data_IF_025900015315
#
_entry.id   IF_025900015315
#
_cell.length_a   1.000
_cell.length_b   1.000
_cell.length_c   1.000
_cell.angle_alpha   90.00
_cell.angle_beta   90.00
_cell.angle_gamma   90.00
#
_symmetry.space_group_name_H-M   'P 1'
#
loop_
_entity.id
_entity.type
_entity.pdbx_description
1 polymer ?
#
# COMPACT_ATOMS: atom_id res chain seq x y z
N UNK A 1 48.42 33.31 11.58
CA UNK A 1 48.07 32.36 11.58
C UNK A 1 46.18 32.48 12.04
N UNK A 2 45.67 33.63 12.36
CA UNK A 2 44.14 34.35 12.37
C UNK A 2 44.14 34.58 11.05
N UNK A 3 44.28 34.88 9.72
CA UNK A 3 44.20 35.40 8.76
C UNK A 3 43.88 34.46 7.96
N UNK A 4 44.46 32.98 8.23
CA UNK A 4 44.65 32.37 7.09
C UNK A 4 43.37 30.83 7.30
N UNK A 5 42.78 31.15 8.68
CA UNK A 5 42.25 30.67 9.38
C UNK A 5 40.33 30.88 8.71
N UNK A 6 40.43 32.37 8.69
CA UNK A 6 39.09 33.20 7.80
C UNK A 6 39.31 32.88 6.65
N UNK A 7 39.89 32.96 5.65
CA UNK A 7 39.88 32.47 4.35
C UNK A 7 39.43 30.66 4.24
N UNK A 8 39.85 30.20 5.04
CA UNK A 8 39.22 28.83 4.91
C UNK A 8 37.95 28.05 5.41
N UNK A 9 37.60 29.30 6.54
CA UNK A 9 36.28 29.28 7.00
C UNK A 9 35.03 30.26 5.47
N UNK A 10 35.45 31.41 4.99
CA UNK A 10 35.00 31.61 3.78
C UNK A 10 34.69 30.63 2.91
N UNK A 11 35.48 29.99 2.39
CA UNK A 11 35.60 29.06 1.73
C UNK A 11 34.93 28.04 1.80
N UNK A 12 34.85 27.20 3.08
CA UNK A 12 34.13 26.56 3.31
C UNK A 12 32.45 26.83 3.45
N UNK A 13 31.93 28.16 3.69
CA UNK A 13 30.98 28.61 3.65
C UNK A 13 29.84 28.55 2.41
N UNK A 14 31.21 29.19 1.53
CA UNK A 14 31.01 29.23 -0.09
C UNK A 14 30.66 27.69 -0.85
N UNK A 15 31.36 26.63 -0.24
CA UNK A 15 31.05 25.44 -1.23
C UNK A 15 30.04 24.49 -0.71
N UNK A 16 28.99 25.24 0.73
CA UNK A 16 27.78 24.35 1.28
C UNK A 16 26.64 24.64 0.20
N UNK A 17 27.00 25.65 -0.34
CA UNK A 17 25.59 26.79 -1.12
C UNK A 17 25.62 26.07 -2.46
N UNK A 18 26.31 25.50 -2.80
CA UNK A 18 26.04 24.71 -4.54
C UNK A 18 25.45 23.36 -4.48
N UNK A 19 25.17 22.86 -2.85
CA UNK A 19 24.21 21.58 -3.19
C UNK A 19 22.89 21.41 -2.74
N UNK A 20 22.47 22.79 -2.97
CA UNK A 20 20.98 22.67 -2.13
C UNK A 20 20.01 22.83 -4.12
N UNK A 21 20.35 22.44 -5.63
CA UNK A 21 20.09 22.80 -6.44
C UNK A 21 19.52 21.66 -6.77
N UNK A 22 19.46 20.75 -6.39
CA UNK A 22 19.53 19.09 -7.17
C UNK A 22 17.80 18.98 -7.24
N UNK A 23 17.14 19.70 -6.65
CA UNK A 23 15.73 19.54 -6.55
C UNK A 23 14.75 20.18 -8.06
N UNK A 24 15.37 20.75 -8.83
CA UNK A 24 15.13 21.71 -9.46
C UNK A 24 15.36 20.44 -11.36
N UNK A 25 17.05 20.44 -10.94
CA UNK A 25 17.96 19.15 -11.71
C UNK A 25 16.07 18.21 -12.37
N UNK A 26 16.06 18.54 -13.41
CA UNK A 26 15.59 17.10 -14.48
C UNK A 26 16.90 16.18 -14.35
N UNK A 27 16.45 15.20 -14.49
CA UNK A 27 17.48 13.92 -14.23
C UNK A 27 18.63 13.88 -15.54
N UNK A 28 20.17 13.40 -14.86
CA UNK A 28 21.05 14.01 -16.17
C UNK A 28 20.71 12.85 -17.47
N UNK A 29 19.90 11.81 -17.54
CA UNK A 29 19.17 11.34 -18.54
C UNK A 29 18.23 11.95 -19.28
N UNK A 30 17.32 13.01 -18.88
CA UNK A 30 16.94 13.76 -19.24
C UNK A 30 17.62 15.44 -19.88
N UNK A 31 18.40 15.42 -19.04
CA UNK A 31 19.44 16.36 -19.45
C UNK A 31 20.28 16.70 -20.73
N UNK A 32 20.33 15.58 -21.14
CA UNK A 32 21.36 14.96 -22.60
C UNK A 32 21.06 16.04 -23.77
N UNK A 33 21.12 17.45 -23.26
CA UNK A 33 21.35 18.51 -23.97
C UNK A 33 19.80 19.72 -24.07
N UNK A 34 19.03 19.38 -23.46
CA UNK A 34 17.73 19.74 -23.24
C UNK A 34 17.79 20.85 -22.44
N UNK A 35 17.49 22.18 -23.09
CA UNK A 35 17.82 23.44 -22.06
C UNK A 35 16.41 23.85 -21.64
N UNK A 36 15.08 23.43 -22.21
CA UNK A 36 13.63 23.50 -22.14
C UNK A 36 13.18 22.76 -22.40
N UNK A 37 11.82 22.31 -21.18
CA UNK A 37 11.00 21.66 -20.41
C UNK A 37 9.74 21.46 -21.87
N UNK A 38 9.42 22.52 -22.87
CA UNK A 38 8.79 22.57 -23.83
C UNK A 38 9.72 21.09 -24.90
N UNK A 39 10.81 20.82 -24.83
CA UNK A 39 11.66 20.12 -26.05
C UNK A 39 11.68 18.71 -25.61
N UNK A 40 10.79 18.43 -24.27
CA UNK A 40 10.58 17.04 -23.93
C UNK A 40 9.12 16.40 -24.35
N UNK A 41 8.20 17.74 -24.74
CA UNK A 41 6.88 17.66 -24.57
C UNK A 41 7.14 17.55 -26.28
N UNK A 42 7.76 17.79 -26.69
CA UNK A 42 7.83 18.26 -28.46
C UNK A 42 8.67 17.07 -29.40
N UNK A 43 8.54 15.40 -28.37
CA UNK A 43 9.05 14.65 -28.78
C UNK A 43 8.30 13.40 -28.65
N UNK A 44 7.93 12.47 -28.99
CA UNK A 44 6.59 11.60 -28.51
C UNK A 44 7.86 10.28 -27.46
N UNK A 45 9.13 10.51 -27.83
CA UNK A 45 9.41 9.23 -27.20
C UNK A 45 9.26 9.92 -25.86
N UNK A 46 10.12 11.24 -25.69
CA UNK A 46 10.18 12.03 -23.87
C UNK A 46 8.85 12.24 -23.28
N UNK A 47 7.83 12.14 -24.14
CA UNK A 47 6.49 12.35 -23.92
C UNK A 47 5.96 11.24 -22.81
N UNK A 48 5.93 10.16 -23.40
CA UNK A 48 5.92 8.49 -23.36
C UNK A 48 6.33 8.30 -22.07
N UNK A 49 7.97 8.74 -21.92
CA UNK A 49 8.74 8.21 -20.90
C UNK A 49 8.46 9.10 -19.62
N UNK A 50 7.87 10.26 -19.55
CA UNK A 50 7.13 11.10 -18.51
C UNK A 50 6.49 10.77 -18.16
N UNK A 51 5.10 10.44 -18.82
CA UNK A 51 4.09 9.61 -18.60
C UNK A 51 4.28 8.73 -17.76
N UNK A 52 4.95 7.17 -18.37
CA UNK A 52 5.61 6.13 -17.35
C UNK A 52 6.22 6.35 -16.22
N UNK A 53 7.01 7.74 -16.07
CA UNK A 53 7.47 8.05 -14.74
C UNK A 53 6.74 8.48 -13.66
N UNK A 54 5.71 9.51 -13.97
CA UNK A 54 4.46 9.48 -12.87
C UNK A 54 4.29 8.51 -12.23
N UNK A 55 4.34 7.19 -12.55
CA UNK A 55 3.90 5.90 -12.07
C UNK A 55 4.81 5.08 -10.98
N UNK A 56 5.79 5.83 -11.25
CA UNK A 56 7.11 5.01 -10.45
C UNK A 56 7.19 5.33 -9.15
N UNK A 57 6.21 5.79 -8.78
CA UNK A 57 6.29 6.25 -6.99
C UNK A 57 4.92 5.82 -6.22
N UNK A 58 4.52 5.09 -7.10
CA UNK A 58 3.22 4.17 -6.58
C UNK A 58 3.16 3.01 -5.37
N UNK A 59 2.94 3.48 -3.98
CA UNK A 59 3.31 2.81 -2.88
C UNK A 59 2.57 1.25 -3.18
N UNK A 60 3.43 0.51 -2.64
CA UNK A 60 3.21 -1.19 -3.14
C UNK A 60 2.66 -1.99 -1.70
N UNK A 61 1.68 -1.77 -1.50
CA UNK A 61 0.73 -2.10 -0.48
C UNK A 61 1.28 -3.59 -0.32
N UNK A 62 1.53 -4.65 -1.54
CA UNK A 62 1.74 -6.10 -1.18
C UNK A 62 3.23 -6.41 -0.38
N UNK A 63 3.96 -5.27 -0.05
CA UNK A 63 5.09 -5.42 0.59
C UNK A 63 4.35 -5.47 2.35
N UNK A 64 4.68 -6.65 3.02
CA UNK A 64 4.10 -7.01 4.34
C UNK A 64 5.40 -6.48 5.54
N UNK A 65 6.36 -6.04 5.16
CA UNK A 65 7.40 -5.43 5.84
C UNK A 65 7.59 -3.75 5.73
N UNK A 66 7.51 -3.21 6.88
CA UNK A 66 8.35 -1.77 6.88
C UNK A 66 9.53 -1.76 6.28
N UNK A 67 9.35 -1.58 5.03
CA UNK A 67 10.80 -1.39 4.54
C UNK A 67 11.61 0.41 4.79
N UNK A 68 12.60 0.39 4.58
CA UNK A 68 13.17 1.82 4.60
C UNK A 68 13.02 2.96 3.67
N UNK A 69 11.91 2.08 2.21
CA UNK A 69 11.70 2.53 1.28
C UNK A 69 10.20 3.38 1.67
N UNK A 70 10.27 4.79 1.16
CA UNK A 70 9.18 5.45 1.89
C UNK A 70 7.91 4.94 1.22
N UNK A 71 7.92 4.17 -0.05
CA UNK A 71 6.96 3.69 -0.37
C UNK A 71 6.69 2.10 -0.07
N UNK A 72 7.02 1.67 1.00
CA UNK A 72 6.91 0.71 1.95
C UNK A 72 5.17 0.28 2.21
N UNK A 73 4.87 -0.61 2.70
CA UNK A 73 3.72 -0.78 3.18
C UNK A 73 3.53 -0.92 4.95
N UNK A 74 3.45 0.81 5.82
CA UNK A 74 3.38 0.33 7.10
C UNK A 74 2.20 -0.06 7.60
N UNK A 75 0.85 0.06 6.91
CA UNK A 75 -0.26 -0.95 7.54
C UNK A 75 -0.41 -2.33 7.65
N UNK A 76 0.07 -3.02 7.43
CA UNK A 76 -0.03 -4.47 7.62
C UNK A 76 1.31 -5.12 8.54
N UNK A 77 2.20 -3.78 8.91
CA UNK A 77 3.19 -4.06 10.58
C UNK A 77 2.72 -3.30 11.42
N UNK A 78 1.58 -2.53 10.99
CA UNK A 78 1.41 -1.33 12.27
C UNK A 78 -0.37 -2.28 12.92
N UNK A 79 -1.03 -3.07 11.99
CA UNK A 79 -2.10 -3.90 12.57
C UNK A 79 -1.73 -5.08 13.61
N UNK A 80 -2.72 -5.04 14.41
CA UNK A 80 -2.90 -6.65 15.23
C UNK A 80 -2.99 -7.68 14.16
N UNK A 81 -2.62 -7.95 12.80
CA UNK A 81 -2.72 -8.97 12.38
C UNK A 81 -1.17 -9.87 12.09
N UNK A 82 -0.03 -9.02 11.75
CA UNK A 82 1.06 -9.86 11.51
C UNK A 82 2.35 -9.40 12.70
N UNK A 83 2.94 -10.07 12.94
CA UNK A 83 4.79 -9.57 13.26
C UNK A 83 5.64 -9.88 12.71
N UNK A 84 6.41 -9.04 12.42
CA UNK A 84 7.85 -9.37 11.60
C UNK A 84 8.78 -9.51 12.78
N UNK A 85 9.65 -9.94 12.59
CA UNK A 85 11.27 -9.86 13.44
C UNK A 85 11.90 -8.19 12.89
N UNK A 86 11.78 -7.55 11.32
CA UNK A 86 11.98 -6.28 10.87
C UNK A 86 11.30 -5.10 11.86
N UNK A 87 9.92 -5.13 11.95
CA UNK A 87 9.32 -4.60 12.38
C UNK A 87 9.84 -3.89 14.03
N UNK A 88 10.45 -4.94 14.94
CA UNK A 88 11.85 -5.04 16.27
C UNK A 88 12.51 -3.90 15.73
N UNK A 89 13.26 -4.11 14.58
CA UNK A 89 14.26 -3.26 13.94
C UNK A 89 13.82 -1.69 13.51
N UNK A 90 13.10 -1.65 13.19
CA UNK A 90 12.33 -0.03 12.74
C UNK A 90 11.88 0.34 14.00
N UNK A 91 11.88 -0.07 14.99
CA UNK A 91 11.37 0.77 16.65
C UNK A 91 9.95 0.90 16.10
N UNK A 92 8.64 -0.61 15.94
CA UNK A 92 7.76 -0.52 15.27
C UNK A 92 6.73 0.38 15.40
N UNK A 93 6.42 0.64 17.61
CA UNK A 93 5.03 0.97 17.78
C UNK A 93 4.96 2.21 18.22
N UNK A 94 6.37 2.75 18.41
CA UNK A 94 6.38 3.60 19.77
C UNK A 94 6.84 5.29 19.25
N UNK A 95 7.40 5.63 18.16
CA UNK A 95 8.09 7.02 17.69
C UNK A 95 7.91 7.66 16.40
N UNK A 96 6.99 7.00 15.85
CA UNK A 96 6.84 8.18 14.18
C UNK A 96 6.42 9.41 14.67
N UNK A 97 6.99 10.26 13.98
CA UNK A 97 7.18 11.59 14.48
C UNK A 97 7.72 12.41 13.13
N UNK A 98 7.49 13.62 13.26
CA UNK A 98 7.72 14.28 11.92
C UNK A 98 9.31 14.45 11.92
N UNK A 99 9.66 13.76 12.86
CA UNK A 99 11.69 13.55 12.91
C UNK A 99 12.07 12.26 12.91
N UNK A 100 11.01 11.05 13.30
CA UNK A 100 11.65 10.14 12.88
C UNK A 100 10.00 9.34 12.31
N UNK A 101 10.73 9.35 10.44
CA UNK A 101 9.49 9.08 9.83
C UNK A 101 9.58 7.75 8.84
N UNK A 102 9.74 6.20 9.48
CA UNK A 102 10.42 5.36 8.84
C UNK A 102 9.25 4.79 7.64
N UNK A 103 8.01 5.85 7.24
CA UNK A 103 7.08 5.70 5.90
C UNK A 103 7.12 6.92 5.73
N UNK A 104 8.39 7.76 5.48
CA UNK A 104 8.03 9.34 4.76
C UNK A 104 7.86 9.15 3.27
N UNK A 105 6.83 9.57 2.79
CA UNK A 105 6.06 9.68 1.41
C UNK A 105 6.46 11.34 1.41
N UNK A 106 6.39 12.16 2.11
CA UNK A 106 6.01 13.55 2.01
C UNK A 106 6.56 14.20 0.59
N UNK A 107 7.94 14.19 0.57
CA UNK A 107 9.02 14.56 -0.01
C UNK A 107 8.55 14.26 -2.03
N UNK A 108 8.63 12.46 -1.34
CA UNK A 108 8.80 11.73 -3.17
C UNK A 108 6.86 11.78 -3.99
N UNK A 109 6.02 11.94 -2.82
CA UNK A 109 4.76 11.67 -3.59
C UNK A 109 4.70 13.45 -4.04
N UNK A 110 5.16 14.14 -3.31
CA UNK A 110 4.85 16.06 -3.64
C UNK A 110 6.03 16.04 -4.96
N UNK A 111 7.18 15.77 -5.08
CA UNK A 111 7.55 15.16 -6.25
C UNK A 111 7.01 14.82 -7.56
N UNK A 112 5.75 13.50 -7.43
CA UNK A 112 5.87 12.77 -8.12
C UNK A 112 4.14 14.23 -8.73
N UNK A 113 3.68 14.69 -7.60
CA UNK A 113 2.40 15.51 -8.05
C UNK A 113 3.42 16.64 -8.68
N UNK A 114 4.25 17.14 -8.72
CA UNK A 114 4.38 18.10 -9.20
C UNK A 114 4.84 17.38 -10.93
N UNK A 115 5.47 16.19 -11.13
CA UNK A 115 5.75 15.70 -12.25
C UNK A 115 4.21 15.59 -13.40
N UNK A 116 3.26 15.09 -12.39
CA UNK A 116 1.90 15.08 -12.98
C UNK A 116 1.47 16.13 -13.57
N UNK A 117 1.47 18.05 -12.68
CA UNK A 117 0.99 18.94 -12.93
C UNK A 117 1.46 19.09 -14.13
N UNK A 118 3.14 19.20 -14.14
CA UNK A 118 4.27 19.56 -15.78
C UNK A 118 3.39 18.52 -16.62
N UNK A 119 2.78 17.32 -16.71
CA UNK A 119 2.96 16.68 -17.39
C UNK A 119 0.81 17.17 -18.03
N UNK A 120 -0.05 17.33 -17.24
CA UNK A 120 -1.00 18.07 -17.68
C UNK A 120 -1.27 19.02 -17.84
N UNK A 121 0.34 19.81 -17.70
CA UNK A 121 -0.14 21.50 -17.97
C UNK A 121 0.45 21.77 -19.98
N UNK A 122 1.58 20.75 -20.25
CA UNK A 122 2.51 20.97 -21.08
C UNK A 122 1.96 19.61 -22.24
N UNK A 123 1.85 18.36 -21.48
CA UNK A 123 1.86 17.21 -22.67
C UNK A 123 0.22 17.68 -23.79
N UNK A 124 1.16 17.85 -25.07
CA UNK A 124 -0.19 17.63 -26.53
C UNK A 124 0.35 17.08 -27.21
N UNK A 125 -0.69 16.67 -28.42
CA UNK A 125 -0.37 15.85 -29.81
C UNK A 125 0.53 16.46 -30.17
N UNK A 126 1.36 15.17 -30.96
CA UNK A 126 2.39 15.42 -31.54
C UNK A 126 2.19 14.82 -32.58
N UNK A 127 2.48 16.24 -33.83
CA UNK A 127 2.08 15.35 -35.19
C UNK A 127 3.24 15.54 -35.92
N UNK A 128 3.84 14.31 -36.40
CA UNK A 128 4.79 14.33 -37.28
C UNK A 128 4.38 14.40 -39.20
N UNK A 129 4.58 15.33 -39.74
CA UNK A 129 4.38 15.41 -40.83
C UNK A 129 4.78 14.30 -42.00
N UNK A 130 4.81 13.12 -41.18
CA UNK A 130 6.30 11.91 -42.44
C UNK A 130 6.57 10.81 -41.71
N UNK A 131 6.39 11.23 -40.32
CA UNK A 131 7.04 9.49 -39.54
C UNK A 131 5.94 8.56 -39.79
N UNK A 132 6.60 7.07 -39.71
CA UNK A 132 5.55 6.01 -39.08
C UNK A 132 4.32 6.30 -38.37
N UNK A 133 3.49 5.60 -37.79
CA UNK A 133 2.20 5.96 -36.71
C UNK A 133 2.94 5.79 -35.25
N UNK A 134 4.25 5.37 -35.08
CA UNK A 134 4.55 4.99 -33.83
C UNK A 134 5.17 6.65 -33.62
N UNK A 135 5.99 7.35 -34.44
CA UNK A 135 6.37 8.36 -33.75
C UNK A 135 5.69 9.78 -33.74
N UNK A 136 4.09 9.29 -33.24
CA UNK A 136 3.18 10.44 -33.42
C UNK A 136 1.92 10.22 -32.05
N UNK A 137 1.20 11.28 -31.42
CA UNK A 137 0.74 11.02 -30.46
C UNK A 137 -0.24 12.03 -30.78
N UNK A 138 -1.26 11.07 -31.00
CA UNK A 138 -3.08 11.43 -31.44
C UNK A 138 -3.35 12.36 -29.78
N UNK A 139 -4.43 13.24 -30.31
CA UNK A 139 -5.47 14.07 -29.60
C UNK A 139 -5.94 12.74 -28.43
N UNK A 140 -6.81 11.79 -28.99
CA UNK A 140 -7.38 11.00 -27.98
C UNK A 140 -6.00 10.60 -27.06
N UNK A 141 -4.67 9.87 -27.85
CA UNK A 141 -3.93 9.19 -26.76
C UNK A 141 -3.69 10.50 -25.68
N UNK A 142 -3.30 11.86 -26.14
CA UNK A 142 -2.51 12.84 -25.23
C UNK A 142 -4.17 12.73 -23.78
N UNK A 143 -5.35 12.29 -24.18
CA UNK A 143 -6.06 13.19 -23.31
C UNK A 143 -6.53 11.49 -22.77
N UNK A 144 -6.21 10.69 -22.78
CA UNK A 144 -6.46 9.07 -22.19
C UNK A 144 -5.03 9.44 -21.30
N UNK A 145 -3.56 9.83 -21.95
CA UNK A 145 -2.67 9.92 -20.93
C UNK A 145 -3.35 11.06 -19.68
N UNK A 146 -3.53 12.12 -20.03
CA UNK A 146 -3.84 12.95 -19.00
C UNK A 146 -5.18 12.61 -18.40
N UNK A 147 -5.87 11.89 -18.48
CA UNK A 147 -6.60 11.31 -17.56
C UNK A 147 -6.14 10.18 -16.83
N UNK A 148 -5.28 9.33 -17.58
CA UNK A 148 -4.64 8.74 -16.56
C UNK A 148 -3.89 9.29 -15.58
N UNK A 149 -2.96 10.67 -15.98
CA UNK A 149 -1.85 11.40 -15.03
C UNK A 149 -2.75 11.90 -13.58
N UNK A 150 -4.16 12.49 -14.37
CA UNK A 150 -4.75 13.04 -13.30
C UNK A 150 -5.17 12.24 -12.29
N UNK A 151 -5.52 10.86 -12.64
CA UNK A 151 -6.10 9.89 -11.59
C UNK A 151 -4.72 9.61 -10.65
N UNK A 152 -3.62 9.49 -11.12
CA UNK A 152 -1.89 9.35 -10.21
C UNK A 152 -1.42 10.66 -9.01
N UNK A 153 -2.10 12.28 -10.11
CA UNK A 153 -2.01 12.73 -9.12
C UNK A 153 -3.21 12.81 -7.85
N UNK A 154 -4.14 12.43 -8.08
CA UNK A 154 -4.99 12.28 -7.16
C UNK A 154 -4.79 11.22 -6.02
N UNK A 155 -4.25 9.57 -6.58
CA UNK A 155 -4.19 9.19 -5.94
C UNK A 155 -2.54 9.20 -5.22
N UNK A 156 -1.94 10.55 -5.37
CA UNK A 156 -0.33 10.28 -4.59
C UNK A 156 -1.20 11.86 -3.86
N UNK A 157 -2.48 12.26 -3.85
CA UNK A 157 -3.64 13.08 -2.44
C UNK A 157 -3.24 12.07 -1.35
N UNK A 158 -3.90 10.95 -2.19
CA UNK A 158 -4.89 10.17 -1.26
C UNK A 158 -3.77 9.23 -0.17
N UNK A 159 -2.68 8.80 -1.05
CA UNK A 159 -1.63 8.19 -0.08
C UNK A 159 -1.12 9.14 0.84
N UNK A 160 -0.66 10.66 0.54
CA UNK A 160 -0.43 11.67 1.64
C UNK A 160 -1.18 11.71 2.37
N UNK A 161 -2.52 11.69 2.37
CA UNK A 161 -3.34 12.36 3.39
C UNK A 161 -3.85 11.06 4.15
N UNK A 162 -3.29 9.93 3.82
CA UNK A 162 -3.79 8.19 4.61
C UNK A 162 -2.56 8.54 5.39
N UNK A 163 -1.49 8.97 5.62
CA UNK A 163 -0.40 9.03 6.34
C UNK A 163 -0.30 10.48 7.49
N UNK A 164 -0.33 11.70 6.43
CA UNK A 164 -0.37 12.83 7.26
C UNK A 164 -2.05 13.48 7.34
N UNK A 165 -3.23 12.97 7.25
CA UNK A 165 -4.27 13.78 7.64
C UNK A 165 -5.02 14.84 6.31
N UNK A 166 -4.71 16.02 7.30
CA UNK A 166 -5.13 17.20 6.14
C UNK A 166 -3.53 17.38 5.75
N UNK A 167 -3.77 18.34 4.76
CA UNK A 167 -2.25 18.21 3.76
C UNK A 167 -2.93 19.70 2.45
N UNK A 168 -1.56 20.24 1.97
CA UNK A 168 -1.81 21.30 1.12
C UNK A 168 -2.41 20.64 -0.19
N UNK A 169 -3.02 20.86 -0.97
CA UNK A 169 -3.74 20.15 -2.57
C UNK A 169 -2.87 21.25 -3.09
N UNK A 170 -2.12 20.76 -4.28
CA UNK A 170 -1.17 20.96 -5.24
C UNK A 170 -1.76 20.77 -6.59
N UNK A 171 -2.62 21.79 -6.93
CA UNK A 171 -3.21 21.23 -8.50
C UNK A 171 -2.13 21.71 -9.41
N UNK A 172 -1.44 22.34 -9.52
CA UNK A 172 -0.96 22.95 -10.67
C UNK A 172 0.74 22.84 -10.34
N UNK A 173 1.40 23.26 -11.28
CA UNK A 173 3.12 23.40 -11.22
C UNK A 173 3.15 24.54 -10.71
N UNK A 174 4.10 24.30 -9.44
CA UNK A 174 4.51 25.42 -8.72
C UNK A 174 6.31 26.20 -9.42
N UNK A 175 6.27 27.10 -9.35
CA UNK A 175 7.41 27.79 -9.67
C UNK A 175 8.13 28.33 -8.28
N UNK A 176 9.48 29.15 -8.74
CA UNK A 176 10.18 29.64 -7.27
C UNK A 176 9.15 31.17 -6.97
N UNK A 177 8.56 31.76 -7.50
CA UNK A 177 7.47 33.03 -8.05
C UNK A 177 6.56 32.86 -7.22
N UNK A 178 6.23 31.02 -6.95
CA UNK A 178 4.88 30.97 -5.89
C UNK A 178 5.15 31.27 -4.25
N UNK A 179 4.29 31.03 -4.12
CA UNK A 179 4.51 30.93 -2.00
C UNK A 179 4.39 29.52 -1.92
N UNK A 180 5.84 28.71 -1.63
CA UNK A 180 5.82 27.70 -1.49
C UNK A 180 5.94 27.14 -0.03
N UNK A 181 5.30 28.12 0.89
CA UNK A 181 4.43 27.74 1.99
C UNK A 181 3.07 27.43 2.05
N UNK A 182 2.93 26.68 1.74
CA UNK A 182 0.95 26.39 1.37
C UNK A 182 0.80 25.96 3.22
N UNK A 183 -0.40 26.37 3.33
CA UNK A 183 -0.92 25.99 4.56
C UNK A 183 -1.71 24.69 4.14
N UNK A 184 -2.17 23.63 4.76
CA UNK A 184 -2.90 22.43 4.78
C UNK A 184 -4.21 22.98 4.54
N UNK A 185 -5.05 22.36 3.42
CA UNK A 185 -6.17 22.60 3.40
C UNK A 185 -6.81 21.51 4.59
N UNK A 186 -8.14 21.18 4.88
CA UNK A 186 -9.22 20.85 5.94
C UNK A 186 -8.84 19.44 5.48
N UNK A 187 -9.22 18.31 5.62
CA UNK A 187 -9.62 16.72 5.64
C UNK A 187 -10.86 16.62 4.59
N UNK A 188 -11.62 17.45 4.91
CA UNK A 188 -13.26 17.53 4.41
C UNK A 188 -12.44 18.14 2.76
N UNK A 189 -11.92 19.42 2.36
CA UNK A 189 -11.91 19.89 1.61
C UNK A 189 -10.62 18.48 0.38
N UNK A 190 -9.50 18.18 1.11
CA UNK A 190 -8.93 17.32 0.83
C UNK A 190 -9.76 15.92 -0.03
N UNK A 191 -10.48 15.36 0.66
CA UNK A 191 -11.14 13.94 0.37
C UNK A 191 -12.57 14.56 -0.99
N UNK A 192 -13.00 15.97 -0.83
CA UNK A 192 -13.84 16.28 -1.66
C UNK A 192 -12.68 16.91 -3.10
N UNK A 193 -12.02 17.09 -2.58
CA UNK A 193 -11.20 17.64 -3.83
C UNK A 193 -10.83 16.05 -4.62
N UNK A 194 -10.02 14.95 -4.19
CA UNK A 194 -9.44 14.04 -4.34
C UNK A 194 -11.02 13.24 -5.14
N UNK A 195 -12.29 13.42 -4.73
CA UNK A 195 -13.29 12.92 -5.20
C UNK A 195 -14.01 13.67 -6.58
N UNK A 196 -13.44 14.61 -6.76
CA UNK A 196 -14.06 15.44 -7.38
C UNK A 196 -12.80 15.19 -8.72
N UNK A 197 -11.61 15.02 -8.50
CA UNK A 197 -10.65 14.96 -10.02
C UNK A 197 -10.48 13.41 -10.38
N UNK A 198 -11.23 12.57 -9.01
CA UNK A 198 -11.79 10.75 -9.58
C UNK A 198 -12.43 10.67 -10.39
N UNK A 199 -14.02 11.31 -10.08
CA UNK A 199 -14.90 11.91 -11.38
C UNK A 199 -14.65 12.07 -12.36
N UNK A 200 -14.17 13.19 -12.29
CA UNK A 200 -13.41 13.95 -13.82
C UNK A 200 -12.58 13.16 -14.37
N UNK A 201 -11.61 12.28 -14.21
CA UNK A 201 -10.69 11.61 -14.97
C UNK A 201 -11.37 9.88 -15.21
N UNK A 202 -12.36 9.47 -14.41
CA UNK A 202 -12.58 8.67 -14.86
C UNK A 202 -13.98 8.61 -16.21
N UNK A 203 -14.26 9.66 -16.53
CA UNK A 203 -14.80 9.82 -18.16
C UNK A 203 -14.15 10.17 -19.23
N UNK A 204 -12.88 10.23 -19.00
CA UNK A 204 -11.81 9.82 -20.14
C UNK A 204 -11.30 8.59 -20.29
N UNK A 205 -10.90 8.09 -19.40
CA UNK A 205 -10.46 6.93 -18.93
C UNK A 205 -10.47 5.38 -19.90
N UNK A 206 -9.85 4.79 -20.07
CA UNK A 206 -10.19 3.54 -20.37
C UNK A 206 -11.40 2.76 -19.71
N UNK A 207 -12.34 2.76 -20.63
CA UNK A 207 -13.39 2.07 -19.55
C UNK A 207 -14.03 0.85 -19.53
N UNK A 208 -12.81 -0.36 -20.29
CA UNK A 208 -13.34 -1.91 -19.61
C UNK A 208 -11.46 -2.08 -19.09
N UNK A 209 -11.66 -3.14 -18.28
CA UNK A 209 -10.63 -3.64 -17.59
C UNK A 209 -9.36 -4.49 -19.04
N UNK A 210 -8.27 -4.25 -18.69
CA UNK A 210 -7.12 -4.65 -19.65
C UNK A 210 -6.92 -6.28 -19.13
N UNK A 211 -7.97 -6.79 -19.17
CA UNK A 211 -7.55 -8.31 -18.96
C UNK A 211 -6.80 -8.81 -19.82
N UNK A 212 -7.09 -9.02 -21.26
CA UNK A 212 -6.39 -9.63 -22.19
C UNK A 212 -4.96 -8.78 -23.14
N UNK A 213 -4.71 -7.84 -21.88
CA UNK A 213 -3.46 -7.07 -22.89
C UNK A 213 -2.44 -6.81 -21.72
N UNK A 214 -1.46 -7.88 -21.45
CA UNK A 214 -0.62 -7.94 -20.70
C UNK A 214 0.23 -6.68 -20.21
N UNK A 215 0.55 -5.85 -21.07
CA UNK A 215 1.43 -4.85 -20.92
C UNK A 215 1.03 -3.41 -20.44
N UNK A 216 -0.47 -3.81 -20.43
CA UNK A 216 -1.52 -3.04 -19.93
C UNK A 216 -2.08 -3.10 -18.59
N UNK A 217 -2.01 -3.95 -17.72
CA UNK A 217 -2.37 -4.32 -16.39
C UNK A 217 -2.34 -3.42 -15.21
N UNK A 218 -1.08 -3.20 -15.39
CA UNK A 218 -1.30 -1.80 -14.80
C UNK A 218 -1.19 -0.37 -14.75
N UNK A 219 -1.88 -0.24 -15.77
CA UNK A 219 -2.50 0.98 -16.21
C UNK A 219 -3.84 1.07 -15.96
N UNK A 220 -4.04 2.42 -14.79
CA UNK A 220 -5.37 2.64 -14.02
C UNK A 220 -6.93 2.84 -14.93
N UNK A 221 -7.46 2.14 -14.81
CA UNK A 221 -8.84 2.32 -16.12
C UNK A 221 -10.20 3.05 -15.14
N UNK A 222 -10.95 3.21 -15.75
CA UNK A 222 -12.08 3.66 -14.61
C UNK A 222 -12.77 2.52 -13.64
N UNK A 223 -12.43 1.34 -13.84
CA UNK A 223 -12.70 0.42 -12.25
C UNK A 223 -11.87 0.69 -11.65
N UNK A 224 -10.47 1.42 -11.63
CA UNK A 224 -9.45 1.21 -10.63
C UNK A 224 -9.82 2.84 -10.25
N UNK A 225 -10.33 3.87 -10.67
CA UNK A 225 -10.92 5.16 -9.88
C UNK A 225 -11.51 4.80 -9.47
N UNK A 226 -12.89 4.28 -9.73
CA UNK A 226 -14.24 3.89 -9.16
C UNK A 226 -13.76 3.48 -7.67
N UNK A 227 -12.55 2.16 -7.86
CA UNK A 227 -12.45 1.40 -6.89
C UNK A 227 -11.50 2.39 -5.48
N UNK A 228 -10.87 3.08 -6.18
CA UNK A 228 -9.95 4.36 -5.15
C UNK A 228 -11.05 5.38 -4.36
N UNK A 229 -12.00 5.99 -5.14
CA UNK A 229 -13.12 6.88 -4.92
C UNK A 229 -14.05 5.99 -3.68
N UNK A 230 -14.34 5.05 -3.98
CA UNK A 230 -14.84 4.34 -2.75
C UNK A 230 -13.89 3.67 -1.63
N UNK A 231 -12.71 3.38 -1.33
CA UNK A 231 -11.98 3.15 -0.60
C UNK A 231 -11.66 4.41 0.31
N UNK A 232 -11.30 5.63 -0.59
CA UNK A 232 -11.49 6.63 -0.33
C UNK A 232 -12.85 7.52 0.98
N UNK A 233 -13.92 7.00 0.61
CA UNK A 233 -15.20 7.41 1.39
C UNK A 233 -15.02 6.57 2.30
N UNK A 234 -14.78 5.25 2.21
CA UNK A 234 -14.73 3.98 3.16
C UNK A 234 -13.71 4.85 3.82
N UNK A 235 -12.41 5.25 3.60
CA UNK A 235 -11.84 5.72 5.13
C UNK A 235 -12.36 7.23 5.61
N UNK A 236 -13.47 7.80 4.81
CA UNK A 236 -13.88 9.31 5.28
C UNK A 236 -14.71 8.93 5.98
N UNK A 237 -15.42 7.88 6.14
CA UNK A 237 -16.88 7.05 6.72
C UNK A 237 -16.24 6.63 8.12
N UNK A 238 -14.83 5.87 8.30
CA UNK A 238 -14.33 4.95 9.37
C UNK A 238 -14.21 5.52 10.48
N UNK A 239 -14.55 5.00 11.40
CA UNK A 239 -14.64 5.59 13.29
C UNK A 239 -12.71 5.35 13.27
N UNK A 240 -11.44 5.47 13.07
CA UNK A 240 -10.63 6.19 13.26
C UNK A 240 -10.77 7.83 12.34
N UNK A 241 -11.51 7.84 12.03
CA UNK A 241 -11.71 9.23 10.94
C UNK A 241 -11.84 10.55 11.41
N UNK A 242 -11.65 11.22 11.41
CA UNK A 242 -11.23 12.69 11.91
C UNK A 242 -12.65 13.11 12.62
N UNK A 243 -12.42 13.41 14.14
CA UNK A 243 -13.20 13.98 14.38
C UNK A 243 -13.78 13.20 15.87
N UNK A 244 -13.16 12.12 16.43
CA UNK A 244 -12.63 10.72 17.15
C UNK A 244 -12.25 11.71 18.25
N UNK A 245 -10.05 11.99 18.04
CA UNK A 245 -9.65 12.50 18.93
C UNK A 245 -10.41 13.86 19.03
N UNK A 246 -10.77 14.37 20.48
CA UNK A 246 -10.99 15.73 20.99
C UNK A 246 -9.78 16.80 20.56
N UNK A 247 -8.59 16.28 20.60
CA UNK A 247 -7.68 16.99 19.86
C UNK A 247 -7.53 17.56 18.44
N UNK A 248 -7.95 16.50 17.64
CA UNK A 248 -8.04 17.20 16.80
C UNK A 248 -8.87 18.06 16.01
N UNK A 249 -9.80 18.08 16.94
CA UNK A 249 -10.80 19.02 16.55
C UNK A 249 -10.40 20.51 16.82
N UNK A 250 -9.19 20.70 17.31
CA UNK A 250 -8.27 22.11 18.33
C UNK A 250 -7.75 22.07 17.31
N UNK A 251 -7.20 21.44 16.64
CA UNK A 251 -6.09 21.37 15.44
C UNK A 251 -6.70 23.09 14.61
N UNK A 252 -5.90 23.57 14.01
CA UNK A 252 -6.15 24.98 13.29
C UNK A 252 -4.47 24.87 12.73
N UNK A 253 -4.79 25.65 11.33
CA UNK A 253 -3.70 26.60 10.70
C UNK A 253 -3.34 27.61 11.32
N UNK A 254 -2.32 28.50 10.64
CA UNK A 254 -2.33 29.60 11.47
C UNK A 254 -2.99 31.23 11.19
N UNK A 255 -3.75 30.44 10.02
CA UNK A 255 -5.04 31.44 9.63
C UNK A 255 -6.18 31.03 10.51
N UNK A 256 -6.14 30.13 11.70
CA UNK A 256 -7.29 29.96 12.38
C UNK A 256 -8.05 29.07 12.12
N UNK A 257 -8.27 28.28 10.57
CA UNK A 257 -8.60 27.54 9.85
C UNK A 257 -8.79 25.80 10.46
N UNK A 258 -10.15 25.30 10.91
CA UNK A 258 -10.04 23.82 11.41
C UNK A 258 -9.21 22.82 10.79
N UNK A 259 -8.70 21.90 11.16
CA UNK A 259 -7.84 20.90 9.37
C UNK A 259 -8.62 19.89 9.83
N UNK A 260 -9.42 19.58 10.85
CA UNK A 260 -10.21 18.33 11.37
C UNK A 260 -12.10 18.58 11.12
N UNK A 261 -12.99 18.00 10.26
CA UNK A 261 -14.53 18.17 10.87
C UNK A 261 -14.66 18.05 11.97
N UNK A 262 -15.79 18.13 12.33
CA UNK A 262 -16.74 17.47 12.98
C UNK A 262 -17.09 15.98 12.23
N UNK A 263 -17.88 14.88 13.05
CA UNK A 263 -18.05 13.82 12.44
C UNK A 263 -19.34 14.07 11.96
N UNK A 264 -19.43 13.41 10.72
CA UNK A 264 -20.69 13.47 10.04
C UNK A 264 -20.99 11.97 9.27
N UNK A 265 -21.76 11.69 9.80
CA UNK A 265 -23.00 10.37 9.56
C UNK A 265 -23.28 10.07 8.13
N UNK A 266 -23.41 11.04 7.20
CA UNK A 266 -24.14 10.85 6.12
C UNK A 266 -22.87 10.53 5.19
N UNK A 267 -21.47 10.53 5.77
CA UNK A 267 -20.18 10.27 4.66
C UNK A 267 -20.53 8.43 4.61
N UNK A 268 -20.83 7.83 5.71
CA UNK A 268 -21.19 6.89 5.85
C UNK A 268 -22.53 6.09 4.59
N UNK A 269 -23.47 6.65 4.58
CA UNK A 269 -24.33 6.54 3.36
C UNK A 269 -23.03 6.45 1.57
N UNK A 270 -22.89 7.89 1.54
CA UNK A 270 -21.41 7.99 1.04
C UNK A 270 -20.81 6.94 0.08
N UNK A 271 -20.12 6.57 1.49
CA UNK A 271 -19.86 5.58 0.58
C UNK A 271 -19.70 4.22 0.83
N UNK A 272 -21.00 3.52 1.45
CA UNK A 272 -22.21 2.71 0.65
C UNK A 272 -22.24 3.13 -0.73
N UNK A 273 -22.71 4.03 -1.04
CA UNK A 273 -23.17 4.19 -2.39
C UNK A 273 -22.15 4.42 -3.32
N UNK A 274 -21.06 5.01 -2.81
CA UNK A 274 -19.72 4.37 -3.83
C UNK A 274 -19.17 3.01 -4.31
N UNK A 275 -19.41 1.88 -2.78
CA UNK A 275 -19.24 0.90 -2.54
C UNK A 275 -20.13 -0.19 -3.95
N UNK A 276 -21.30 0.23 -3.68
CA UNK A 276 -22.23 -0.42 -4.60
C UNK A 276 -21.87 0.23 -6.38
N UNK A 277 -22.06 1.32 -6.35
CA UNK A 277 -21.32 2.08 -7.81
C UNK A 277 -20.23 0.48 -8.42
N UNK A 278 -18.97 0.67 -7.70
CA UNK A 278 -18.18 -0.58 -7.83
C UNK A 278 -18.69 -1.78 -8.51
N UNK A 279 -19.85 -2.18 -7.37
CA UNK A 279 -20.30 -3.45 -7.62
C UNK A 279 -21.07 -3.26 -8.74
N UNK A 280 -21.99 -2.58 -9.27
CA UNK A 280 -22.74 -2.54 -10.13
C UNK A 280 -21.73 -2.56 -11.24
N UNK A 281 -20.82 -1.58 -11.61
CA UNK A 281 -19.62 -1.26 -12.60
C UNK A 281 -19.09 -3.12 -12.93
N UNK A 282 -18.98 -3.50 -11.67
CA UNK A 282 -18.16 -5.18 -11.43
C UNK A 282 -18.98 -6.18 -12.37
N UNK A 283 -20.58 -6.37 -11.99
CA UNK A 283 -21.12 -7.02 -12.54
C UNK A 283 -21.86 -6.56 -13.83
N UNK A 284 -22.00 -5.07 -14.32
CA UNK A 284 -22.01 -5.03 -15.70
C UNK A 284 -21.40 -5.85 -16.78
N UNK A 285 -21.89 -6.33 -18.06
CA UNK A 285 -21.05 -6.69 -18.95
C UNK A 285 -19.90 -7.82 -18.24
N UNK A 286 -20.24 -8.38 -16.99
CA UNK A 286 -18.59 -9.37 -16.07
C UNK A 286 -17.98 -8.40 -16.54
N UNK A 287 -17.16 -7.34 -15.96
CA UNK A 287 -15.88 -6.93 -15.80
C UNK A 287 -14.91 -6.83 -15.00
N UNK A 288 -15.51 -7.58 -13.95
CA UNK A 288 -14.84 -8.17 -12.89
C UNK A 288 -15.68 -9.49 -11.92
N UNK A 289 -15.17 -10.10 -11.46
CA UNK A 289 -15.72 -11.53 -11.16
C UNK A 289 -14.89 -12.31 -9.91
N UNK A 290 -15.29 -13.03 -8.92
CA UNK A 290 -14.50 -13.78 -7.83
C UNK A 290 -13.82 -15.02 -8.96
N UNK A 291 -12.87 -14.92 -8.38
CA UNK A 291 -12.03 -16.28 -8.76
C UNK A 291 -12.67 -17.69 -8.10
N UNK A 292 -13.10 -18.66 -9.18
CA UNK A 292 -14.10 -19.65 -9.23
C UNK A 292 -14.04 -20.58 -10.38
N UNK A 293 -12.83 -20.57 -10.53
CA UNK A 293 -12.34 -21.75 -11.42
C UNK A 293 -12.07 -23.57 -11.32
N UNK A 294 -11.93 -23.54 -9.70
CA UNK A 294 -11.40 -25.03 -10.12
C UNK A 294 -12.83 -26.16 -9.15
N UNK A 295 -13.60 -25.07 -8.68
CA UNK A 295 -14.63 -25.23 -7.84
C UNK A 295 -14.26 -25.94 -6.19
N UNK A 296 -12.92 -25.70 -6.06
CA UNK A 296 -12.56 -25.93 -4.83
C UNK A 296 -12.44 -24.89 -3.94
N UNK A 297 -13.19 -24.10 -3.43
CA UNK A 297 -12.64 -22.52 -2.69
C UNK A 297 -11.43 -22.65 -2.04
N UNK A 298 -10.72 -23.74 -1.53
CA UNK A 298 -9.39 -23.36 -0.76
C UNK A 298 -8.18 -23.40 -2.03
N UNK A 299 -8.30 -24.41 -2.97
CA UNK A 299 -7.38 -23.98 -4.18
C UNK A 299 -7.66 -22.90 -5.18
N UNK A 300 -9.04 -22.19 -5.35
CA UNK A 300 -9.33 -20.93 -5.63
C UNK A 300 -8.32 -19.88 -4.91
N UNK A 301 -8.88 -19.72 -3.56
CA UNK A 301 -8.21 -18.99 -3.45
C UNK A 301 -6.68 -19.04 -3.22
N UNK A 302 -5.75 -19.92 -2.89
CA UNK A 302 -4.59 -19.94 -3.64
C UNK A 302 -4.44 -19.48 -4.95
N UNK A 303 -4.87 -19.89 -5.73
CA UNK A 303 -4.77 -19.74 -7.28
C UNK A 303 -5.13 -18.07 -7.61
N UNK A 304 -5.57 -17.66 -6.86
CA UNK A 304 -6.04 -15.97 -7.41
C UNK A 304 -5.05 -15.47 -7.46
N UNK A 305 -3.82 -15.89 -6.33
CA UNK A 305 -3.05 -14.86 -6.63
C UNK A 305 -1.44 -15.36 -6.91
N UNK A 306 -1.88 -16.06 -8.02
CA UNK A 306 -0.10 -16.99 -8.79
C UNK A 306 -0.44 -16.30 -9.97
N UNK A 307 -1.66 -15.99 -10.58
CA UNK A 307 -1.58 -15.47 -11.81
C UNK A 307 -2.84 -14.13 -12.13
N UNK A 308 -2.86 -13.05 -13.18
CA UNK A 308 -3.73 -12.16 -13.03
C UNK A 308 -5.06 -12.76 -13.42
N UNK A 309 -6.16 -12.73 -12.93
CA UNK A 309 -7.11 -12.97 -13.21
C UNK A 309 -8.93 -11.48 -13.07
N UNK A 310 -9.90 -12.13 -13.11
CA UNK A 310 -10.80 -11.15 -13.70
C UNK A 310 -11.04 -10.64 -12.11
N UNK A 311 -10.69 -11.03 -10.83
CA UNK A 311 -11.10 -10.74 -9.58
C UNK A 311 -10.12 -9.22 -9.44
N UNK A 312 -8.67 -9.23 -10.05
CA UNK A 312 -7.99 -7.92 -9.87
C UNK A 312 -8.51 -7.06 -10.68
N UNK A 313 -8.64 -5.69 -10.12
CA UNK A 313 -8.61 -4.49 -10.46
C UNK A 313 -7.59 -3.19 -11.32
N UNK A 314 -6.48 -3.95 -10.27
CA UNK A 314 -5.44 -3.09 -10.46
C UNK A 314 -4.06 -3.74 -10.21
N UNK A 315 -3.44 -3.93 -11.01
CA UNK A 315 -2.30 -5.10 -10.89
C UNK A 315 -1.25 -3.93 -10.63
N UNK A 316 0.13 -4.53 -10.22
CA UNK A 316 1.43 -3.89 -9.63
C UNK A 316 1.87 -4.43 -11.16
N UNK A 317 3.12 -3.57 -12.07
CA UNK A 317 3.87 -3.16 -12.99
C UNK A 317 5.06 -4.40 -12.57
N UNK A 318 5.50 -4.50 -11.48
CA UNK A 318 6.61 -4.99 -10.93
C UNK A 318 6.13 -6.74 -10.77
N UNK A 319 6.43 -7.64 -11.59
CA UNK A 319 6.82 -8.83 -11.38
C UNK A 319 7.68 -9.92 -10.64
N UNK A 320 8.53 -8.70 -9.86
CA UNK A 320 9.58 -9.64 -9.33
C UNK A 320 9.28 -9.98 -7.61
N UNK A 321 8.50 -11.58 -7.37
CA UNK A 321 8.45 -11.32 -5.58
C UNK A 321 9.79 -12.00 -5.16
N UNK A 322 10.44 -11.79 -5.62
CA UNK A 322 11.70 -12.91 -4.84
C UNK A 322 12.24 -11.83 -3.64
N UNK A 323 12.30 -10.77 -3.49
CA UNK A 323 12.77 -10.07 -2.45
C UNK A 323 11.62 -8.47 -2.02
N UNK A 324 11.44 -8.74 -0.70
CA UNK A 324 11.03 -7.40 0.05
C UNK A 324 12.50 -6.67 0.42
N UNK A 325 12.72 -5.76 0.08
CA UNK A 325 14.44 -5.42 -0.21
C UNK A 325 15.53 -6.42 -0.16
N UNK A 326 16.64 -6.30 0.72
CA UNK A 326 17.14 -7.49 0.80
C UNK A 326 16.54 -8.84 1.52
N UNK A 327 16.12 -8.87 1.85
CA UNK A 327 15.04 -10.08 2.34
C UNK A 327 13.88 -11.45 1.69
N UNK A 328 14.68 -12.12 1.70
CA UNK A 328 13.76 -12.83 0.48
C UNK A 328 12.32 -13.29 1.69
N UNK A 329 11.38 -13.16 0.76
CA UNK A 329 10.04 -13.44 1.93
C UNK A 329 9.77 -14.44 1.81
N UNK A 330 9.87 -15.25 0.70
CA UNK A 330 9.84 -17.05 0.72
C UNK A 330 10.49 -17.27 2.07
N UNK A 331 11.67 -17.01 2.14
CA UNK A 331 12.49 -17.52 3.73
C UNK A 331 12.27 -17.42 4.73
N UNK A 332 11.41 -15.61 4.95
CA UNK A 332 10.64 -15.29 6.16
C UNK A 332 9.60 -15.79 6.49
N UNK A 333 8.54 -16.30 5.54
CA UNK A 333 7.51 -16.72 5.59
C UNK A 333 7.85 -18.42 5.46
N UNK A 334 8.82 -19.38 5.66
CA UNK A 334 9.08 -20.28 5.96
C UNK A 334 9.50 -20.67 7.41
N UNK A 335 8.99 -21.81 7.85
CA UNK A 335 9.20 -22.57 9.25
C UNK A 335 10.96 -22.27 9.45
N UNK A 336 11.33 -22.31 10.86
CA UNK A 336 12.43 -22.44 10.80
C UNK A 336 12.85 -23.98 10.94
N UNK A 337 12.18 -24.92 11.32
CA UNK A 337 12.07 -26.13 11.33
C UNK A 337 12.23 -26.96 9.37
N UNK A 338 11.98 -25.80 9.02
CA UNK A 338 12.37 -26.30 7.11
C UNK A 338 13.86 -25.73 6.53
N UNK A 339 14.67 -26.24 5.49
CA UNK A 339 15.99 -25.65 4.99
C UNK A 339 15.40 -24.30 4.81
N UNK A 340 16.38 -23.45 4.94
CA UNK A 340 16.72 -22.28 5.01
C UNK A 340 15.51 -21.20 5.48
N UNK A 341 14.56 -21.70 5.87
CA UNK A 341 13.44 -21.32 6.67
C UNK A 341 13.68 -20.56 7.62
N UNK A 342 13.79 -19.03 7.77
CA UNK A 342 14.04 -17.56 8.64
C UNK A 342 12.51 -18.04 10.07
N UNK A 343 11.18 -18.41 9.85
CA UNK A 343 10.44 -17.97 10.31
C UNK A 343 9.90 -16.44 11.12
N UNK A 344 10.24 -15.59 10.36
CA UNK A 344 10.47 -13.96 10.49
C UNK A 344 9.26 -13.35 10.13
N UNK A 345 7.88 -14.06 10.00
CA UNK A 345 6.67 -13.34 9.74
C UNK A 345 5.90 -14.05 10.19
N UNK A 346 5.07 -13.83 11.17
CA UNK A 346 4.37 -14.65 12.26
C UNK A 346 2.57 -13.71 12.53
N UNK A 347 1.63 -15.04 12.14
CA UNK A 347 0.46 -13.92 12.93
C UNK A 347 0.38 -13.75 14.06
N UNK A 348 -0.42 -12.89 14.12
CA UNK A 348 -0.57 -13.10 15.98
C UNK A 348 -2.42 -13.16 16.29
N UNK A 349 -2.36 -13.70 16.96
CA UNK A 349 -3.69 -14.80 18.04
C UNK A 349 -4.94 -13.47 17.85
N UNK A 350 -4.88 -12.33 17.76
CA UNK A 350 -5.71 -11.70 17.20
C UNK A 350 -6.75 -12.04 15.81
N UNK A 351 -5.56 -11.97 15.09
CA UNK A 351 -6.15 -12.15 13.86
C UNK A 351 -6.69 -13.89 13.69
N UNK A 352 -5.94 -14.57 14.33
CA UNK A 352 -6.17 -16.13 14.21
C UNK A 352 -7.59 -16.05 14.89
N UNK A 353 -7.96 -15.37 16.03
CA UNK A 353 -9.13 -15.43 16.58
C UNK A 353 -10.44 -14.42 15.77
N UNK A 354 -10.22 -13.54 15.02
CA UNK A 354 -10.91 -12.93 14.12
C UNK A 354 -11.59 -13.77 13.00
N UNK A 355 -11.15 -14.90 12.66
CA UNK A 355 -11.61 -16.21 11.75
C UNK A 355 -12.53 -16.86 12.57
N UNK A 356 -14.19 -17.09 11.67
CA UNK A 356 -14.82 -17.75 12.34
C UNK A 356 -14.67 -18.99 12.30
N UNK A 357 -15.66 -20.03 12.85
CA UNK A 357 -15.87 -20.93 12.96
C UNK A 357 -16.66 -21.62 11.95
N UNK A 358 -16.83 -23.22 11.67
CA UNK A 358 -17.43 -23.52 10.69
C UNK A 358 -19.38 -23.59 10.46
N UNK A 359 -19.53 -23.00 11.88
CA UNK A 359 -20.66 -22.58 11.98
C UNK A 359 -21.12 -20.76 11.38
N UNK A 360 -20.06 -20.46 11.29
CA UNK A 360 -20.31 -18.86 10.77
C UNK A 360 -20.35 -18.08 12.02
N UNK A 361 -19.93 -18.45 13.47
CA UNK A 361 -19.83 -17.43 14.56
C UNK A 361 -18.61 -17.54 15.01
N UNK A 362 -17.96 -16.33 15.43
CA UNK A 362 -17.17 -16.04 15.88
C UNK A 362 -16.61 -17.17 17.29
N UNK A 363 -15.36 -17.53 17.36
CA UNK A 363 -14.53 -18.28 17.92
C UNK A 363 -14.95 -18.61 19.60
N UNK A 364 -15.39 -17.07 20.19
CA UNK A 364 -15.54 -17.03 21.64
C UNK A 364 -17.14 -17.17 21.33
N UNK A 365 -18.09 -17.28 21.01
CA UNK A 365 -19.20 -17.37 20.49
C UNK A 365 -20.00 -18.98 19.87
N UNK A 366 -19.06 -19.96 19.43
CA UNK A 366 -19.12 -20.96 18.84
C UNK A 366 -19.99 -21.76 19.74
N UNK A 367 -20.82 -22.92 19.37
CA UNK A 367 -21.28 -23.97 20.19
C UNK A 367 -20.71 -24.78 19.93
N UNK A 368 -19.01 -25.04 19.15
CA UNK A 368 -17.70 -26.00 18.95
C UNK A 368 -16.89 -26.17 20.65
N UNK A 369 -16.61 -24.65 20.75
CA UNK A 369 -15.78 -24.29 21.71
C UNK A 369 -16.09 -23.78 22.67
N UNK A 370 -16.70 -24.39 24.37
CA UNK A 370 -16.79 -23.65 25.54
C UNK A 370 -15.71 -22.54 25.51
N UNK A 371 -16.26 -21.29 26.08
CA UNK A 371 -15.45 -20.10 26.38
C UNK A 371 -14.15 -20.35 26.76
N UNK A 372 -14.54 -21.24 28.08
CA UNK A 372 -13.36 -21.34 29.30
C UNK A 372 -11.98 -22.53 28.53
N UNK A 373 -12.26 -23.21 27.54
CA UNK A 373 -11.33 -23.81 26.85
C UNK A 373 -10.57 -23.60 25.96
N UNK A 374 -11.10 -22.22 25.47
CA UNK A 374 -10.06 -21.68 23.93
C UNK A 374 -8.79 -21.54 24.29
N UNK A 375 -8.52 -21.28 25.78
CA UNK A 375 -7.02 -21.17 26.24
C UNK A 375 -6.78 -21.09 27.85
N UNK A 376 -6.78 -22.46 27.65
CA UNK A 376 -6.59 -23.41 28.60
C UNK A 376 -4.84 -22.72 29.41
N UNK A 377 -4.85 -23.03 30.73
CA UNK A 377 -4.20 -22.30 31.49
C UNK A 377 -2.48 -22.94 31.49
N UNK A 378 -2.59 -24.59 31.26
CA UNK A 378 -1.52 -25.13 31.53
C UNK A 378 -1.33 -26.09 30.47
N UNK A 379 -2.49 -26.60 29.46
CA UNK A 379 -2.09 -27.45 28.12
C UNK A 379 -3.49 -27.33 27.46
N UNK A 380 -2.88 -27.28 25.84
CA UNK A 380 -3.52 -26.67 24.96
C UNK A 380 -4.00 -28.08 24.68
N UNK A 381 -5.80 -28.28 24.73
CA UNK A 381 -6.81 -28.88 24.71
C UNK A 381 -6.16 -29.67 22.84
N UNK A 382 -6.34 -31.17 22.85
CA UNK A 382 -5.82 -31.43 21.65
C UNK A 382 -6.93 -32.26 20.79
N UNK A 383 -6.67 -31.91 19.72
CA UNK A 383 -7.71 -32.40 18.53
C UNK A 383 -6.84 -33.53 17.54
N UNK A 384 -8.03 -33.49 16.64
CA UNK A 384 -7.10 -34.54 15.39
C UNK A 384 -7.65 -33.52 13.99
N UNK A 385 -6.78 -32.91 12.94
CA UNK A 385 -7.15 -32.40 11.94
C UNK A 385 -6.38 -32.96 10.77
N UNK A 386 -6.83 -33.52 10.14
CA UNK A 386 -6.66 -34.30 8.87
C UNK A 386 -5.33 -35.57 9.38
N UNK A 387 -6.29 -36.51 10.34
CA UNK A 387 -5.10 -37.36 10.59
C UNK A 387 -3.68 -36.85 11.40
N UNK A 388 -3.77 -35.67 12.11
CA UNK A 388 -2.82 -35.50 12.80
C UNK A 388 -3.49 -34.25 14.00
N UNK A 389 -2.69 -34.62 14.90
CA UNK A 389 -2.81 -33.67 16.15
C UNK A 389 -2.49 -32.61 16.86
N UNK A 390 -3.52 -31.71 16.63
CA UNK A 390 -2.97 -30.60 16.55
C UNK A 390 -4.04 -29.50 17.96
N UNK A 391 -3.43 -28.49 18.09
CA UNK A 391 -4.55 -27.54 19.44
C UNK A 391 -6.12 -27.45 18.77
N UNK A 392 -6.72 -27.53 19.74
CA UNK A 392 -8.52 -27.65 19.45
C UNK A 392 -8.82 -26.62 19.16
N UNK A 393 -8.13 -25.20 19.09
CA UNK A 393 -8.15 -23.92 18.37
C UNK A 393 -8.32 -23.77 17.08
N UNK A 394 -7.83 -24.55 16.60
CA UNK A 394 -7.51 -24.92 14.63
C UNK A 394 -8.49 -25.61 14.33
N UNK A 395 -9.78 -26.03 14.98
CA UNK A 395 -10.36 -27.51 14.47
C UNK A 395 -12.04 -26.92 14.31
N UNK A 396 -12.25 -27.18 13.13
CA UNK A 396 -13.50 -26.56 12.61
C UNK A 396 -13.62 -25.26 12.56
N UNK A 397 -12.71 -24.75 11.83
CA UNK A 397 -12.88 -23.31 11.65
C UNK A 397 -13.33 -23.14 10.52
N UNK A 398 -13.24 -22.04 9.63
CA UNK A 398 -13.82 -21.68 8.74
C UNK A 398 -12.70 -21.86 7.15
N UNK A 399 -13.51 -22.54 5.86
CA UNK A 399 -12.14 -23.25 5.06
C UNK A 399 -11.23 -21.48 4.72
N UNK A 400 -10.98 -20.62 5.06
CA UNK A 400 -10.39 -19.46 4.90
C UNK A 400 -9.10 -19.54 5.64
N UNK A 401 -9.20 -20.13 6.89
CA UNK A 401 -8.15 -20.29 7.71
C UNK A 401 -7.19 -21.00 7.27
N UNK A 402 -7.51 -21.93 6.91
CA UNK A 402 -6.66 -23.14 6.62
C UNK A 402 -5.48 -22.75 5.22
N UNK A 403 -6.13 -21.88 4.61
CA UNK A 403 -4.73 -21.38 3.39
C UNK A 403 -4.36 -20.48 3.68
N UNK A 404 -3.83 -19.62 4.31
CA UNK A 404 -3.03 -18.43 4.83
C UNK A 404 -2.17 -18.84 6.05
N UNK A 405 -3.20 -19.44 7.09
CA UNK A 405 -2.62 -19.66 8.66
C UNK A 405 -1.73 -20.64 8.46
N UNK A 406 -0.42 -21.09 8.76
CA UNK A 406 0.12 -21.85 9.00
C UNK A 406 0.21 -22.02 10.94
N UNK A 407 -0.17 -23.05 11.42
CA UNK A 407 -0.46 -23.47 12.80
C UNK A 407 0.56 -24.81 12.81
N UNK A 408 0.95 -24.84 14.39
CA UNK A 408 1.82 -26.26 15.07
C UNK A 408 0.77 -27.25 14.59
N UNK A 409 1.24 -28.24 14.12
CA UNK A 409 0.67 -29.42 13.46
C UNK A 409 0.54 -29.45 12.56
N UNK A 410 0.15 -28.67 11.79
CA UNK A 410 0.32 -28.69 10.33
C UNK A 410 1.09 -28.90 9.30
N UNK A 411 0.75 -29.68 7.95
CA UNK A 411 2.35 -30.31 7.31
C UNK A 411 2.10 -28.78 6.42
N UNK A 412 4.06 -29.05 6.30
CA UNK A 412 4.38 -27.61 5.37
C UNK A 412 4.21 -28.12 4.05
N UNK A 413 3.28 -27.39 3.35
CA UNK A 413 2.89 -28.09 1.75
C UNK A 413 4.01 -28.31 0.72
N UNK A 414 5.67 -27.93 1.11
CA UNK A 414 6.53 -28.46 0.25
C UNK A 414 7.30 -29.21 0.67
N UNK A 415 7.70 -29.81 1.76
CA UNK A 415 8.20 -30.34 2.18
C UNK A 415 7.54 -31.99 2.63
N UNK A 416 6.43 -31.87 3.19
CA UNK A 416 5.29 -32.72 4.04
C UNK A 416 5.71 -32.72 5.73
N UNK A 417 6.67 -32.44 5.76
CA UNK A 417 7.13 -32.21 7.37
C UNK A 417 5.98 -31.42 8.44
N UNK A 418 5.94 -32.29 9.32
CA UNK A 418 5.36 -31.41 10.26
C UNK A 418 5.61 -30.12 11.16
N UNK A 419 4.91 -29.11 11.33
CA UNK A 419 5.73 -27.97 11.77
C UNK A 419 4.99 -28.34 13.13
N UNK A 420 6.61 -27.76 13.71
CA UNK A 420 6.56 -28.85 15.08
C UNK A 420 5.60 -28.05 16.75
N UNK A 421 5.28 -28.37 17.45
CA UNK A 421 4.47 -28.06 18.27
C UNK A 421 6.02 -27.59 19.65
N UNK A 422 5.76 -25.76 20.09
CA UNK A 422 6.36 -25.82 20.98
C UNK A 422 5.51 -25.02 22.16
N UNK A 423 5.53 -25.08 23.49
CA UNK A 423 5.16 -24.80 24.54
C UNK A 423 5.70 -23.69 25.12
N UNK A 424 7.13 -23.66 25.40
CA UNK A 424 7.74 -22.80 25.58
C UNK A 424 9.57 -22.87 25.00
N UNK A 425 10.37 -22.18 25.88
CA UNK A 425 11.74 -22.11 25.48
C UNK A 425 12.04 -23.53 25.75
N UNK A 426 13.34 -24.17 25.51
CA UNK A 426 13.83 -25.05 26.63
C UNK A 426 14.79 -25.06 27.76
N UNK A 427 15.11 -25.90 28.65
CA UNK A 427 15.52 -25.55 30.20
C UNK A 427 16.33 -24.47 30.11
N UNK A 428 17.14 -24.46 28.87
CA UNK A 428 18.50 -23.71 28.95
C UNK A 428 18.55 -22.61 27.99
N UNK A 429 16.81 -22.17 28.22
CA UNK A 429 16.64 -21.15 27.19
C UNK A 429 16.89 -20.80 25.90
N UNK A 430 17.34 -21.77 25.28
CA UNK A 430 17.65 -21.84 23.98
C UNK A 430 15.52 -21.86 22.99
N UNK A 431 15.98 -21.23 21.82
CA UNK A 431 14.45 -21.40 21.45
C UNK A 431 14.60 -22.34 20.66
N UNK A 432 13.92 -23.64 20.41
CA UNK A 432 13.72 -25.02 19.57
C UNK A 432 13.69 -24.82 18.53
N UNK A 433 14.16 -25.63 17.77
CA UNK A 433 14.22 -25.32 16.09
C UNK A 433 12.79 -25.18 15.61
N UNK A 434 12.65 -24.43 14.73
CA UNK A 434 11.28 -24.07 14.02
C UNK A 434 10.63 -23.10 14.54
N UNK A 435 10.57 -22.64 16.19
CA UNK A 435 10.03 -21.77 16.73
C UNK A 435 10.44 -20.43 16.07
N UNK A 436 9.90 -19.34 16.23
CA UNK A 436 9.93 -17.79 16.01
C UNK A 436 10.98 -17.15 16.44
N UNK A 437 11.36 -16.64 16.24
CA UNK A 437 12.24 -15.66 17.26
C UNK A 437 12.02 -15.22 18.47
N UNK A 438 10.53 -15.06 18.78
CA UNK A 438 10.09 -14.65 20.11
C UNK A 438 10.09 -16.17 20.93
N UNK A 439 9.96 -17.27 20.28
CA UNK A 439 10.35 -18.43 21.53
C UNK A 439 8.89 -19.23 21.26
N UNK A 440 7.71 -18.65 20.35
CA UNK A 440 6.45 -19.06 19.98
C UNK A 440 6.32 -19.26 18.40
N UNK A 441 5.26 -20.45 18.48
CA UNK A 441 4.81 -20.64 17.08
C UNK A 441 3.92 -19.77 16.99
N UNK A 442 3.00 -19.61 18.06
CA UNK A 442 1.61 -18.63 17.95
C UNK A 442 2.00 -17.80 19.23
N UNK A 443 2.08 -16.31 19.25
CA UNK A 443 1.47 -15.24 19.85
C UNK A 443 0.61 -16.32 21.33
N UNK A 444 1.38 -15.98 22.48
CA UNK A 444 0.57 -15.98 23.80
C UNK A 444 -0.12 -14.92 23.66
N UNK A 445 -1.42 -14.94 24.50
CA UNK A 445 -1.96 -13.91 25.46
C UNK A 445 -1.03 -14.38 27.22
N UNK A 446 -0.63 -13.09 27.44
CA UNK A 446 -0.32 -12.14 28.87
C UNK A 446 -1.34 -12.13 29.47
#
# INVERSE_FOLDING_TARGET
>A
MKQKIAKILSFGLLACTAWSCSFLDVSDELAGGISDISQVFSNVNRTKRWYGQVFNNRPDYSAVFVSSSPMGNPWTSMADEIYTREMDKAGKYVEWNSSNTNCSRWTTLYESIRQANIFLEQAHPIVDEGGPDADRLTEDQIKLYKANVRFMRAAYHYYLMELFGPIPIVDHSMTLEDDLDLPRNSLDEVINWIDSELEACMQEMYQEPYHDQEDMRAVPTKGTAMALRATLWAYAATPPSPGRWPEELTLTNTDGKRLFPDRDESKLQTAVDRLREVLDYAEQNNRYSLYEKTGDPATDLYQMFQEYNEEIIWATSTSSWGKLGDIAFDTMATPRCEPQGQGGLHVLQELVDDFYMKDGLPIKETSFLPKSDLYPDNEAEMGTYNGVEVSQMYIDREPRFYNPIPFSGMKWHISNNHIPFYKARNSDNSVPDGAPPTGYSLPRHN
#
